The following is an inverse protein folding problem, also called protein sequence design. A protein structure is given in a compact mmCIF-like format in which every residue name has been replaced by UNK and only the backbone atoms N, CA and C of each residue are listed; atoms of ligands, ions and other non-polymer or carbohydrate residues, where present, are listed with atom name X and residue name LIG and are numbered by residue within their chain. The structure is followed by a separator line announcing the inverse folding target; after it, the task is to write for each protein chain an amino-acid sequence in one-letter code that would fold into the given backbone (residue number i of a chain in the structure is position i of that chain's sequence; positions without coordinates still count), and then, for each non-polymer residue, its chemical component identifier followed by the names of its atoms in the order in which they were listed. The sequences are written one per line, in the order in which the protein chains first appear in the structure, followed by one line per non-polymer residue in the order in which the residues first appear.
data_IF_702907331297
#
_entry.id   IF_702907331297
#
_cell.length_a   1.000
_cell.length_b   1.000
_cell.length_c   1.000
_cell.angle_alpha   90.00
_cell.angle_beta   90.00
_cell.angle_gamma   90.00
#
_symmetry.space_group_name_H-M   'P 1'
#
loop_
_entity.id
_entity.type
_entity.pdbx_description
1 polymer ?
#
# COMPACT_ATOMS: atom_id res chain seq x y z
N UNK A 1 -27.10 65.39 -15.98
CA UNK A 1 -26.39 64.18 -16.72
C UNK A 1 -25.67 63.42 -15.73
N UNK A 2 -26.18 61.52 -15.68
CA UNK A 2 -25.95 60.86 -14.53
C UNK A 2 -25.04 60.26 -14.94
N UNK A 3 -23.47 60.34 -14.07
CA UNK A 3 -22.54 59.75 -14.52
C UNK A 3 -23.18 58.29 -13.77
N UNK A 4 -22.33 57.24 -14.89
CA UNK A 4 -22.83 55.59 -14.43
C UNK A 4 -21.35 54.96 -13.23
N UNK A 5 -21.54 55.04 -12.18
CA UNK A 5 -20.28 53.89 -11.56
C UNK A 5 -20.19 52.58 -12.37
N UNK A 6 -19.18 52.55 -12.58
CA UNK A 6 -18.58 51.36 -13.02
C UNK A 6 -17.97 50.21 -11.98
N UNK A 7 -18.01 48.69 -10.91
CA UNK A 7 -17.80 48.15 -10.11
C UNK A 7 -16.64 47.95 -10.82
N UNK A 8 -15.33 47.52 -10.58
CA UNK A 8 -14.50 46.15 -11.04
C UNK A 8 -15.05 44.78 -10.10
N UNK A 9 -14.94 43.60 -11.25
CA UNK A 9 -15.41 42.26 -10.72
C UNK A 9 -14.78 41.94 -9.40
N UNK A 10 -15.33 41.44 -8.29
CA UNK A 10 -14.72 40.76 -7.08
C UNK A 10 -13.36 39.40 -7.04
N UNK A 11 -12.85 40.14 -6.83
CA UNK A 11 -11.54 38.19 -6.56
C UNK A 11 -12.08 37.70 -5.81
N UNK A 12 -12.22 36.55 -6.00
CA UNK A 12 -12.83 35.10 -5.88
C UNK A 12 -12.02 34.49 -4.20
N UNK A 13 -12.07 34.07 -3.59
CA UNK A 13 -10.97 33.79 -2.29
C UNK A 13 -10.36 32.14 -3.15
N UNK A 14 -9.21 32.03 -3.33
CA UNK A 14 -8.74 31.31 -3.55
C UNK A 14 -8.52 29.95 -2.46
N UNK A 15 -9.02 28.92 -2.99
CA UNK A 15 -9.37 28.02 -1.91
C UNK A 15 -8.22 27.66 -1.11
N UNK A 16 -8.40 27.08 -0.03
CA UNK A 16 -6.64 26.82 0.93
C UNK A 16 -6.26 25.70 0.64
N UNK A 17 -4.79 26.34 0.16
CA UNK A 17 -3.96 25.13 -0.06
C UNK A 17 -3.90 23.85 0.70
N UNK A 18 -4.07 22.58 0.36
CA UNK A 18 -3.80 21.47 1.07
C UNK A 18 -2.29 20.80 0.43
N UNK A 19 -1.74 20.90 1.90
CA UNK A 19 -0.55 20.23 0.89
C UNK A 19 -0.29 18.63 0.84
N UNK A 20 0.12 18.57 -0.19
CA UNK A 20 0.18 16.82 -0.85
C UNK A 20 0.39 15.85 0.30
N UNK A 21 -0.32 14.74 0.71
CA UNK A 21 0.08 14.23 1.52
C UNK A 21 1.78 13.18 1.03
N UNK A 22 2.33 12.74 2.37
CA UNK A 22 3.43 12.15 2.20
C UNK A 22 3.78 11.15 1.16
N UNK A 23 2.56 10.39 0.95
CA UNK A 23 2.11 9.60 -0.13
C UNK A 23 2.33 10.30 -1.40
N UNK A 24 2.07 11.26 -2.04
CA UNK A 24 2.15 11.64 -3.16
C UNK A 24 3.87 12.16 -3.58
N UNK A 25 4.51 12.46 -2.52
CA UNK A 25 5.72 12.60 -2.58
C UNK A 25 6.75 11.42 -2.79
N UNK A 26 6.31 10.44 -2.51
CA UNK A 26 7.01 9.39 -2.57
C UNK A 26 6.81 8.48 -3.79
N UNK A 27 5.69 9.02 -5.01
CA UNK A 27 5.51 8.12 -5.85
C UNK A 27 5.95 9.07 -7.02
N UNK A 28 6.82 10.24 -6.83
CA UNK A 28 7.50 11.07 -7.92
C UNK A 28 8.79 10.75 -7.96
N UNK A 29 9.28 9.70 -7.04
CA UNK A 29 10.84 9.42 -7.21
C UNK A 29 11.50 8.11 -7.85
N UNK A 30 10.28 7.12 -8.13
CA UNK A 30 10.62 5.68 -9.05
C UNK A 30 9.58 5.14 -10.01
N UNK A 31 8.98 6.26 -10.39
CA UNK A 31 7.56 5.81 -11.97
C UNK A 31 6.57 4.73 -10.76
N UNK A 32 5.98 5.05 -10.07
CA UNK A 32 5.19 4.85 -9.20
C UNK A 32 3.87 4.92 -9.77
N UNK A 33 3.57 3.59 -10.28
CA UNK A 33 1.57 4.15 -10.09
C UNK A 33 1.14 3.77 -8.62
N UNK A 34 0.05 4.68 -8.56
CA UNK A 34 -0.63 4.52 -7.23
C UNK A 34 -2.32 4.57 -7.56
N UNK A 35 -2.45 3.23 -7.18
CA UNK A 35 -4.14 2.93 -6.71
C UNK A 35 -4.40 2.95 -5.76
N UNK A 36 -4.83 4.30 -4.84
CA UNK A 36 -5.43 4.25 -3.48
C UNK A 36 -7.07 4.45 -3.72
N UNK A 37 -7.91 3.17 -3.63
CA UNK A 37 -9.54 3.23 -3.44
C UNK A 37 -9.90 3.84 -1.92
N UNK A 38 -10.89 4.61 -1.55
CA UNK A 38 -11.13 3.79 -0.34
C UNK A 38 -12.53 3.64 -0.88
N UNK A 39 -12.80 2.38 -0.19
CA UNK A 39 -13.95 1.63 -0.36
C UNK A 39 -14.43 2.24 0.89
N UNK A 40 -15.78 2.14 0.88
CA UNK A 40 -17.15 2.95 1.63
C UNK A 40 -17.41 2.53 2.93
N UNK A 41 -16.38 1.23 3.16
CA UNK A 41 -16.06 0.66 4.64
C UNK A 41 -14.35 -0.15 4.91
N UNK A 42 -13.82 -0.07 3.87
CA UNK A 42 -12.10 -0.76 4.02
C UNK A 42 -11.44 0.47 3.37
N UNK A 43 -10.09 0.30 4.53
CA UNK A 43 -8.82 1.32 4.04
C UNK A 43 -8.01 0.13 3.16
N UNK A 44 -7.92 0.64 1.44
CA UNK A 44 -7.27 -0.54 0.86
C UNK A 44 -5.82 0.52 0.14
N UNK A 45 -5.05 -0.20 -0.20
CA UNK A 45 -3.99 0.67 -0.79
C UNK A 45 -3.46 -0.33 -1.88
N UNK A 46 -3.25 0.11 -3.21
CA UNK A 46 -2.25 -0.80 -4.01
C UNK A 46 -1.10 0.17 -4.61
N UNK A 47 0.10 -0.53 -4.90
CA UNK A 47 1.34 0.03 -5.22
C UNK A 47 2.30 -0.93 -6.67
N UNK A 48 2.30 -0.23 -7.22
CA UNK A 48 3.20 -0.73 -8.50
C UNK A 48 4.55 -0.19 -8.35
N UNK A 49 5.87 -1.15 -8.14
CA UNK A 49 7.32 -1.26 -8.00
C UNK A 49 7.52 -1.65 -9.34
N UNK A 50 8.85 -1.22 -9.76
CA UNK A 50 9.61 -1.56 -10.55
C UNK A 50 10.73 -2.45 -9.94
N UNK A 51 10.57 -4.11 -10.63
CA UNK A 51 11.48 -5.06 -9.97
C UNK A 51 13.18 -5.18 -9.51
N UNK A 52 13.54 -3.71 -8.74
CA UNK A 52 14.56 -3.90 -8.23
C UNK A 52 15.38 -3.90 -7.36
N UNK A 53 16.44 -4.03 -6.71
CA UNK A 53 16.88 -4.10 -5.58
C UNK A 53 16.43 -2.74 -4.52
N UNK A 54 16.18 -1.61 -5.11
CA UNK A 54 16.01 -0.77 -4.19
C UNK A 54 14.26 -0.93 -4.18
N UNK A 55 13.37 -1.97 -4.19
CA UNK A 55 11.77 -2.16 -4.21
C UNK A 55 11.58 -2.63 -2.72
N UNK A 56 12.63 -3.62 -2.12
CA UNK A 56 12.52 -4.06 -0.94
C UNK A 56 12.41 -2.82 0.26
N UNK A 57 13.67 -1.59 0.53
CA UNK A 57 13.23 -0.65 1.16
C UNK A 57 12.24 0.34 0.53
N UNK A 58 11.44 0.89 0.02
CA UNK A 58 10.51 1.26 -0.72
C UNK A 58 9.61 0.90 -0.37
N UNK A 59 8.95 -0.35 -0.52
CA UNK A 59 7.88 -1.31 0.32
C UNK A 59 8.06 -1.19 1.73
N UNK A 60 8.97 -1.16 2.27
CA UNK A 60 9.35 -0.87 3.85
C UNK A 60 8.75 0.33 4.26
N UNK A 61 9.18 1.45 3.77
CA UNK A 61 8.68 2.65 3.86
C UNK A 61 7.23 3.06 3.64
N UNK A 62 6.63 2.53 2.17
CA UNK A 62 5.30 2.86 2.08
C UNK A 62 4.46 2.27 3.00
N UNK A 63 4.77 0.93 3.61
CA UNK A 63 3.99 0.40 4.32
C UNK A 63 4.21 0.86 5.84
N UNK A 64 5.52 1.11 6.10
CA UNK A 64 4.70 2.00 7.60
C UNK A 64 4.21 3.04 7.43
N UNK A 65 4.68 4.16 6.19
CA UNK A 65 3.73 5.25 6.59
C UNK A 65 2.49 4.96 6.18
N UNK A 66 1.78 3.85 5.73
CA UNK A 66 0.34 3.29 5.26
C UNK A 66 -0.09 3.42 6.73
N UNK A 67 0.51 2.38 7.59
CA UNK A 67 0.20 2.04 8.65
C UNK A 67 0.00 3.07 9.98
N UNK A 68 0.68 3.91 10.08
CA UNK A 68 0.62 4.91 10.77
C UNK A 68 -0.39 6.00 10.33
N UNK A 69 -0.62 6.06 8.50
CA UNK A 69 -1.82 7.01 8.25
C UNK A 69 -3.15 6.51 8.91
N UNK A 70 -3.42 5.01 8.91
CA UNK A 70 -4.52 4.60 9.20
C UNK A 70 -4.07 3.91 11.02
N UNK A 71 -3.32 4.82 11.64
CA UNK A 71 -3.40 4.61 13.11
C UNK A 71 -2.94 3.29 13.89
N UNK A 72 -2.05 2.17 13.16
CA UNK A 72 -1.82 1.44 13.08
C UNK A 72 -0.12 0.90 13.08
N UNK A 73 0.40 1.85 14.15
CA UNK A 73 1.64 2.62 13.78
C UNK A 73 2.56 1.50 15.06
N UNK A 74 1.81 0.65 15.53
CA UNK A 74 2.24 -0.47 16.53
C UNK A 74 2.66 -1.62 15.71
N UNK A 75 2.01 -2.30 14.42
CA UNK A 75 2.04 -3.34 13.75
C UNK A 75 2.94 -2.51 12.41
N UNK A 76 3.26 -1.21 12.00
CA UNK A 76 3.95 -0.74 11.14
C UNK A 76 5.85 -1.35 10.96
N UNK A 77 6.63 -1.64 12.15
CA UNK A 77 7.42 -2.24 11.81
C UNK A 77 7.42 -3.65 11.57
N UNK A 78 6.70 -4.63 12.59
CA UNK A 78 6.59 -5.92 12.24
C UNK A 78 5.97 -6.64 10.47
N UNK A 79 4.70 -5.63 9.98
CA UNK A 79 4.15 -5.56 8.74
C UNK A 79 5.32 -5.21 7.49
N UNK A 80 6.50 -4.10 7.77
CA UNK A 80 7.36 -3.74 7.38
C UNK A 80 8.24 -4.73 6.84
N UNK A 81 8.64 -5.69 7.83
CA UNK A 81 9.87 -7.08 8.03
C UNK A 81 8.94 -7.63 6.48
N UNK A 82 8.31 -8.19 6.81
CA UNK A 82 7.22 -9.20 6.26
C UNK A 82 7.20 -9.12 4.93
N UNK A 83 6.87 -7.39 4.51
CA UNK A 83 6.67 -7.25 3.44
C UNK A 83 8.02 -6.64 2.71
N UNK A 84 8.91 -7.04 3.22
CA UNK A 84 10.62 -6.59 2.99
C UNK A 84 11.00 -8.16 1.92
N UNK A 85 10.09 -9.48 3.28
CA UNK A 85 10.85 -10.17 2.94
C UNK A 85 10.00 -11.10 1.30
N UNK A 86 8.69 -10.84 1.43
CA UNK A 86 7.70 -10.86 0.09
C UNK A 86 8.05 -10.01 -0.90
N UNK A 87 8.90 -8.96 -1.01
CA UNK A 87 9.02 -8.05 -2.17
C UNK A 87 10.29 -8.61 -2.21
N UNK A 88 10.93 -9.22 -1.19
CA UNK A 88 12.70 -10.47 -1.80
C UNK A 88 12.43 -11.24 -3.03
N UNK A 89 11.22 -12.21 -2.22
CA UNK A 89 10.71 -13.32 -2.80
C UNK A 89 10.54 -12.96 -4.32
N UNK A 90 9.64 -11.92 -4.11
CA UNK A 90 9.17 -11.60 -5.20
C UNK A 90 10.42 -10.84 -6.29
N UNK A 91 11.49 -10.42 -6.30
CA UNK A 91 12.78 -10.21 -6.92
C UNK A 91 13.41 -10.90 -7.44
N UNK A 92 13.67 -12.45 -6.65
CA UNK A 92 14.12 -13.64 -7.16
C UNK A 92 13.52 -14.31 -8.07
N UNK A 93 12.20 -14.31 -8.04
CA UNK A 93 11.70 -14.78 -9.18
C UNK A 93 11.37 -14.32 -10.50
N UNK A 94 12.49 -12.98 -10.54
CA UNK A 94 13.00 -12.72 -11.63
C UNK A 94 12.15 -11.87 -12.59
N UNK A 95 10.75 -10.98 -12.05
CA UNK A 95 10.04 -10.12 -12.77
C UNK A 95 10.46 -8.93 -13.30
N UNK A 96 9.29 -8.36 -14.21
CA UNK A 96 9.83 -6.82 -14.72
C UNK A 96 9.04 -5.77 -13.58
N UNK A 97 7.51 -6.22 -12.87
CA UNK A 97 6.99 -5.52 -12.23
C UNK A 97 6.85 -5.93 -10.30
N UNK A 98 6.38 -5.28 -9.35
CA UNK A 98 5.61 -5.94 -8.53
C UNK A 98 4.46 -5.11 -7.75
N UNK A 99 3.38 -5.71 -7.85
CA UNK A 99 2.48 -5.27 -6.94
C UNK A 99 2.00 -5.41 -5.58
N UNK A 100 2.22 -4.30 -4.74
CA UNK A 100 2.21 -4.98 -3.80
C UNK A 100 0.29 -3.89 -3.06
N UNK A 101 0.39 -4.55 -2.39
CA UNK A 101 -1.31 -4.37 -1.78
C UNK A 101 -1.63 -4.45 -0.18
N UNK A 102 -2.28 -3.62 0.43
CA UNK A 102 -2.18 -3.67 1.86
C UNK A 102 -3.56 -3.13 1.75
N UNK A 103 -4.68 -4.27 2.56
CA UNK A 103 -6.05 -3.79 2.91
C UNK A 103 -6.10 -4.13 4.52
N UNK A 104 -7.19 -3.17 4.97
CA UNK A 104 -7.92 -3.67 6.42
C UNK A 104 -9.38 -4.16 6.26
N UNK A 105 -9.61 -4.96 6.48
CA UNK A 105 -10.96 -5.70 6.70
C UNK A 105 -11.24 -6.72 8.06
N UNK A 106 -12.15 -6.48 8.39
CA UNK A 106 -12.35 -7.57 9.64
C UNK A 106 -11.31 -6.98 10.86
N UNK A 107 -10.73 -6.16 10.86
CA UNK A 107 -9.88 -6.14 11.99
C UNK A 107 -8.33 -6.91 11.82
N UNK A 108 -8.41 -7.31 10.39
CA UNK A 108 -7.52 -8.27 9.77
C UNK A 108 -6.63 -7.08 9.23
N UNK A 109 -5.19 -6.61 9.13
CA UNK A 109 -4.19 -6.27 7.97
C UNK A 109 -3.99 -7.25 7.15
N UNK A 110 -4.44 -7.40 5.98
CA UNK A 110 -3.54 -7.82 4.72
C UNK A 110 -2.86 -7.47 3.89
N UNK A 111 -1.40 -8.34 3.65
CA UNK A 111 -0.78 -7.47 2.97
C UNK A 111 -0.38 -8.64 1.52
N UNK A 112 -0.81 -8.66 0.70
CA UNK A 112 -0.64 -9.07 -0.81
C UNK A 112 0.77 -8.55 -1.65
N UNK A 113 1.83 -9.53 -2.28
CA UNK A 113 2.77 -9.14 -3.15
C UNK A 113 2.37 -10.04 -4.35
N UNK A 114 1.97 -9.25 -5.13
CA UNK A 114 1.88 -9.64 -6.89
C UNK A 114 2.76 -9.79 -7.36
N UNK A 115 3.39 -10.76 -7.77
CA UNK A 115 4.52 -10.70 -9.01
C UNK A 115 4.08 -11.45 -10.52
N UNK A 116 3.31 -10.37 -11.21
CA UNK A 116 2.75 -11.11 -12.98
C UNK A 116 4.12 -11.51 -13.98
N UNK A 117 4.37 -11.98 -13.72
CA UNK A 117 4.98 -12.97 -15.33
C UNK A 117 5.95 -13.94 -14.31
N UNK A 118 5.66 -14.49 -12.60
CA UNK A 118 6.54 -15.53 -12.43
C UNK A 118 5.95 -16.98 -12.71
N UNK A 119 6.86 -17.74 -13.70
CA UNK A 119 6.52 -18.65 -14.22
C UNK A 119 6.36 -19.86 -12.98
N UNK A 120 5.02 -20.16 -12.87
CA UNK A 120 4.64 -20.58 -11.80
C UNK A 120 5.62 -21.97 -11.82
N UNK A 121 6.42 -22.48 -11.40
CA UNK A 121 7.31 -23.52 -11.54
C UNK A 121 6.89 -23.98 -9.95
N UNK A 122 5.87 -24.85 -10.23
CA UNK A 122 5.48 -26.18 -9.00
C UNK A 122 6.40 -26.47 -8.50
N UNK A 123 7.82 -26.02 -8.00
CA UNK A 123 8.34 -26.60 -6.92
C UNK A 123 8.39 -25.81 -6.05
N UNK A 124 8.14 -27.21 -5.10
CA UNK A 124 7.75 -26.75 -3.06
C UNK A 124 9.44 -26.28 -2.71
N UNK A 125 10.09 -25.13 -2.95
CA UNK A 125 11.07 -25.12 -2.04
C UNK A 125 10.50 -24.70 -0.82
N UNK A 126 10.91 -25.56 0.44
CA UNK A 126 10.25 -25.67 1.05
C UNK A 126 10.94 -24.59 2.20
N UNK A 127 10.39 -23.21 2.61
CA UNK A 127 11.13 -22.44 3.48
C UNK A 127 8.96 -22.99 4.37
N UNK A 128 9.66 -22.75 5.81
CA UNK A 128 8.02 -23.00 6.04
C UNK A 128 7.67 -22.08 6.28
N UNK A 129 6.33 -21.66 5.69
CA UNK A 129 5.29 -21.00 6.15
C UNK A 129 4.60 -20.58 7.09
N UNK A 130 4.63 -19.92 7.76
CA UNK A 130 3.96 -19.04 9.06
C UNK A 130 2.28 -20.38 9.38
N UNK A 131 1.97 -20.43 9.91
CA UNK A 131 1.10 -21.14 10.17
C UNK A 131 -0.08 -21.14 9.90
N UNK A 132 -0.97 -21.61 8.96
CA UNK A 132 -1.74 -21.84 7.72
C UNK A 132 -2.75 -20.88 7.65
N UNK A 133 -3.03 -19.77 8.87
CA UNK A 133 -3.82 -19.35 8.90
C UNK A 133 -3.99 -17.42 8.89
N UNK A 134 -2.34 -17.20 8.72
CA UNK A 134 -1.72 -15.79 8.64
C UNK A 134 -0.92 -15.45 7.37
N UNK A 135 -0.84 -16.55 6.62
CA UNK A 135 0.15 -16.37 5.12
C UNK A 135 -0.45 -17.30 4.39
N UNK A 136 0.07 -17.50 3.17
CA UNK A 136 -0.45 -18.26 1.61
C UNK A 136 0.45 -17.42 0.27
N UNK A 137 0.63 -18.64 -0.42
CA UNK A 137 0.69 -18.48 -1.88
C UNK A 137 -0.74 -18.62 -2.63
N UNK A 138 -1.20 -18.04 -3.72
CA UNK A 138 -2.40 -18.49 -4.79
C UNK A 138 -2.31 -18.05 -5.91
N UNK A 139 -1.37 -18.68 -7.14
CA UNK A 139 -0.48 -18.18 -8.50
C UNK A 139 0.46 -17.46 -8.20
N UNK A 140 0.16 -16.22 -8.50
CA UNK A 140 1.44 -15.16 -8.70
C UNK A 140 1.19 -14.14 -7.44
N UNK A 141 0.36 -14.06 -6.23
CA UNK A 141 0.06 -13.56 -5.09
C UNK A 141 0.62 -14.35 -4.05
N UNK A 142 1.75 -13.57 -3.10
CA UNK A 142 2.02 -14.26 -1.86
C UNK A 142 1.30 -13.32 -0.86
N UNK A 143 0.75 -13.54 0.58
CA UNK A 143 0.46 -12.95 1.28
C UNK A 143 0.55 -12.87 2.93
N UNK A 144 0.40 -12.47 3.57
CA UNK A 144 0.10 -12.71 5.14
C UNK A 144 -1.01 -11.61 5.54
N UNK A 145 -1.39 -11.87 7.11
CA UNK A 145 -2.28 -11.29 7.83
C UNK A 145 -2.17 -11.22 8.70
N UNK A 146 -2.15 -10.13 9.71
CA UNK A 146 -1.65 -9.96 10.89
C UNK A 146 -3.47 -9.17 11.44
N UNK A 147 -3.34 -10.00 12.82
CA UNK A 147 -4.80 -9.00 13.30
C UNK A 147 -4.39 -7.64 14.41
N UNK A 148 -5.25 -6.34 13.72
CA UNK A 148 -4.89 -5.60 14.01
C UNK A 148 -5.70 -5.17 15.77
N UNK A 149 -6.17 -5.73 15.93
CA UNK A 149 -6.60 -5.62 17.64
C UNK A 149 -7.99 -5.23 17.43
N UNK A 150 -8.97 -5.74 17.09
CA UNK A 150 -10.24 -5.40 17.09
C UNK A 150 -11.31 -6.37 17.04
N UNK A 151 -10.92 -7.67 17.67
CA UNK A 151 -11.84 -8.79 17.61
C UNK A 151 -12.32 -8.89 18.90
N UNK A 152 -13.26 -7.60 19.01
CA UNK A 152 -14.39 -7.90 20.24
C UNK A 152 -15.10 -9.21 20.22
N UNK A 153 -14.57 -10.35 20.90
CA UNK A 153 -15.25 -11.16 20.72
C UNK A 153 -16.99 -11.38 21.28
N UNK A 154 -17.88 -12.13 21.00
CA UNK A 154 -19.26 -11.81 21.38
C UNK A 154 -19.51 -11.91 22.69
N UNK A 155 -20.54 -11.32 23.22
CA UNK A 155 -20.98 -11.36 24.47
C UNK A 155 -21.27 -13.02 24.86
#
# INVERSE_FOLDING_TARGET
MHTKQRHPPGLQPKPPWRPPSWNTFLAMSHGLAVRAGWARHGHDVSWVLSARPSAVPTARRMTAARLNSWGLSEHAEAASLLVADLVGQALEHGTATIRLALGLTDGFLRCEVENPGARSTHDHDTRPAPPACCSGVAGEVTWFELPTGTAQAPP
#
